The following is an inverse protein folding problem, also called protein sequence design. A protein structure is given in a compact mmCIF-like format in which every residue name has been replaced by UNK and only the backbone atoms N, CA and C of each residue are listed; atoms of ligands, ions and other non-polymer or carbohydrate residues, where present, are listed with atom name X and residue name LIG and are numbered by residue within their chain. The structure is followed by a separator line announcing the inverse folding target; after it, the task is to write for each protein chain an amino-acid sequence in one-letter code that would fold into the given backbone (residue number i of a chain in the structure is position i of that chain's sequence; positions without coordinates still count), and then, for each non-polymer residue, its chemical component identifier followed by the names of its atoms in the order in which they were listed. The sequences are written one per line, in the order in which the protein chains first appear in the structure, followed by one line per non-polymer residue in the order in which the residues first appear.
data_IF_589161953087
#
_entry.id   IF_589161953087
#
_cell.length_a   1.000
_cell.length_b   1.000
_cell.length_c   1.000
_cell.angle_alpha   90.00
_cell.angle_beta   90.00
_cell.angle_gamma   90.00
#
_symmetry.space_group_name_H-M   'P 1'
#
loop_
_entity.id
_entity.type
_entity.pdbx_description
1 polymer ?
#
# COMPACT_ATOMS: atom_id res chain seq x y z
N UNK A 1 17.41 25.92 -20.21
CA UNK A 1 17.99 25.64 -18.53
C UNK A 1 16.92 25.70 -17.93
N UNK A 2 15.45 26.17 -18.01
CA UNK A 2 14.48 26.89 -17.00
C UNK A 2 13.81 25.82 -16.35
N UNK A 3 13.46 24.76 -16.82
CA UNK A 3 12.88 23.56 -16.79
C UNK A 3 12.97 22.72 -15.39
N UNK A 4 14.03 22.55 -14.84
CA UNK A 4 14.46 21.40 -14.31
C UNK A 4 14.08 21.54 -13.19
N UNK A 5 13.59 20.73 -11.87
CA UNK A 5 13.23 20.63 -10.82
C UNK A 5 11.56 21.12 -10.79
N UNK A 6 11.27 21.88 -11.72
CA UNK A 6 9.74 22.35 -11.63
C UNK A 6 8.94 21.67 -11.31
N UNK A 7 8.67 20.59 -11.64
CA UNK A 7 7.24 19.40 -11.08
C UNK A 7 8.01 18.48 -9.55
N UNK A 8 9.65 18.63 -9.25
CA UNK A 8 9.77 18.50 -7.89
C UNK A 8 9.17 19.54 -6.73
N UNK A 9 9.69 20.69 -7.33
CA UNK A 9 9.26 21.65 -6.34
C UNK A 9 7.65 22.27 -6.30
N UNK A 10 6.86 21.84 -7.17
CA UNK A 10 5.81 22.44 -7.30
C UNK A 10 4.71 21.09 -6.99
N UNK A 11 5.19 19.61 -6.20
CA UNK A 11 4.72 19.14 -5.63
C UNK A 11 4.71 18.99 -3.96
N UNK A 12 3.36 19.18 -3.19
CA UNK A 12 3.43 19.06 -1.94
C UNK A 12 4.50 18.28 -1.10
N UNK A 13 5.21 17.92 -0.03
CA UNK A 13 5.77 16.99 0.49
C UNK A 13 4.71 15.87 1.07
N UNK A 14 4.18 14.97 1.02
CA UNK A 14 3.53 14.25 1.82
C UNK A 14 4.23 13.68 2.47
N UNK A 15 4.13 13.89 3.79
CA UNK A 15 4.11 12.63 5.15
C UNK A 15 4.14 11.32 4.99
N UNK A 16 4.84 10.13 5.03
CA UNK A 16 5.20 8.65 5.05
C UNK A 16 4.12 8.58 5.87
N UNK A 17 3.29 7.72 6.00
CA UNK A 17 2.18 7.21 7.43
C UNK A 17 2.78 6.02 7.94
N UNK A 18 2.77 5.80 9.39
CA UNK A 18 3.12 5.32 9.86
C UNK A 18 3.26 3.73 9.71
N UNK A 19 3.68 2.95 9.36
CA UNK A 19 3.16 1.22 9.24
C UNK A 19 3.84 0.57 10.62
N UNK A 20 2.80 -0.29 11.01
CA UNK A 20 3.27 -1.54 11.23
C UNK A 20 3.53 -2.36 10.57
N UNK A 21 4.69 -3.05 10.67
CA UNK A 21 5.25 -4.40 9.87
C UNK A 21 5.04 -5.39 10.40
N UNK A 22 4.45 -6.61 9.78
CA UNK A 22 3.24 -7.38 10.87
C UNK A 22 4.68 -8.84 10.30
N UNK A 23 5.15 -9.73 11.76
CA UNK A 23 5.88 -10.52 11.29
C UNK A 23 5.27 -11.47 9.66
N UNK A 24 6.61 -12.04 9.38
CA UNK A 24 5.91 -12.90 8.15
C UNK A 24 5.08 -13.84 8.15
N UNK A 25 4.90 -15.01 9.83
CA UNK A 25 3.94 -15.72 9.72
C UNK A 25 2.49 -14.94 9.89
N UNK A 26 2.22 -14.19 10.65
CA UNK A 26 0.93 -13.90 10.56
C UNK A 26 0.37 -12.88 9.02
N UNK A 27 1.62 -12.48 8.71
CA UNK A 27 0.99 -12.20 7.21
C UNK A 27 0.86 -13.26 6.23
N UNK A 28 1.90 -14.10 6.26
CA UNK A 28 1.15 -15.49 5.70
C UNK A 28 0.02 -16.28 6.02
N UNK A 29 -0.56 -16.34 7.25
CA UNK A 29 -1.68 -16.61 7.83
C UNK A 29 -2.93 -15.17 7.06
N UNK A 30 -2.93 -14.12 7.42
CA UNK A 30 -3.51 -13.05 6.94
C UNK A 30 -4.10 -13.23 5.80
N UNK A 31 -2.85 -13.99 4.57
CA UNK A 31 -2.96 -14.14 3.44
C UNK A 31 -4.15 -14.83 2.97
N UNK A 32 -3.83 -16.36 3.76
CA UNK A 32 -4.32 -17.33 3.63
C UNK A 32 -5.87 -17.18 4.19
N UNK A 33 -6.34 -16.85 5.14
CA UNK A 33 -7.46 -16.37 5.56
C UNK A 33 -8.53 -15.73 4.56
N UNK A 34 -7.49 -14.38 4.11
CA UNK A 34 -8.25 -13.41 3.02
C UNK A 34 -8.53 -14.59 1.24
N UNK A 35 -7.69 -15.25 0.76
CA UNK A 35 -7.59 -15.75 -0.13
C UNK A 35 -8.45 -16.79 0.10
N UNK A 36 -8.41 -18.17 0.80
CA UNK A 36 -9.70 -19.35 1.05
C UNK A 36 -10.58 -19.33 1.48
N UNK A 37 -10.53 -18.44 2.91
CA UNK A 37 -12.21 -18.10 3.32
C UNK A 37 -13.16 -16.97 2.81
N UNK A 38 -12.37 -16.07 2.78
CA UNK A 38 -13.11 -15.06 2.16
C UNK A 38 -13.13 -14.76 0.85
N UNK A 39 -12.18 -15.74 -0.12
CA UNK A 39 -12.55 -15.76 -1.80
C UNK A 39 -11.74 -14.47 -2.22
N UNK A 40 -10.66 -13.76 -1.88
CA UNK A 40 -10.41 -12.47 -2.28
C UNK A 40 -9.01 -12.95 -3.10
N UNK A 41 -9.14 -12.63 -4.54
CA UNK A 41 -7.95 -12.60 -5.73
C UNK A 41 -7.15 -11.38 -5.27
N UNK A 42 -6.05 -11.91 -5.60
CA UNK A 42 -4.62 -11.07 -5.34
C UNK A 42 -4.80 -9.76 -6.02
N UNK A 43 -4.39 -8.91 -5.14
CA UNK A 43 -4.26 -7.50 -6.61
C UNK A 43 -5.31 -6.74 -6.11
N UNK A 44 -6.78 -7.38 -5.82
CA UNK A 44 -7.65 -6.29 -5.61
C UNK A 44 -7.75 -5.37 -4.76
N UNK A 45 -8.50 -4.17 -4.41
CA UNK A 45 -8.26 -3.58 -3.41
C UNK A 45 -9.94 -3.33 -2.19
N UNK A 46 -9.98 -4.56 -1.85
CA UNK A 46 -11.36 -4.82 -1.24
C UNK A 46 -12.51 -3.68 -0.73
N UNK A 47 -11.28 -2.61 -0.09
CA UNK A 47 -11.84 -1.57 0.82
C UNK A 47 -12.29 -0.59 -0.57
N UNK A 48 -13.52 -0.95 -0.87
CA UNK A 48 -14.15 0.16 -1.38
C UNK A 48 -15.60 0.65 -0.66
N UNK A 49 -15.62 1.25 0.34
CA UNK A 49 -16.81 2.09 0.93
C UNK A 49 -15.84 3.32 1.27
#
# INVERSE_FOLDING_TARGET
MTKAGKVRQQTPKIAAQNKTSIPPRERVRRNAQKRFVLGRKPGQNYIRV
#
